data_IF_768248127339
#
_entry.id   IF_768248127339
#
_cell.length_a   1.000
_cell.length_b   1.000
_cell.length_c   1.000
_cell.angle_alpha   90.00
_cell.angle_beta   90.00
_cell.angle_gamma   90.00
#
_symmetry.space_group_name_H-M   'P 1'
#
loop_
_entity.id
_entity.type
_entity.pdbx_description
1 polymer ?
#
# COMPACT_ATOMS: atom_id res chain seq x y z
N UNK A 1 -42.17 15.08 -22.07
CA UNK A 1 -41.86 16.38 -22.78
C UNK A 1 -39.95 16.01 -22.13
N UNK A 2 -39.13 16.60 -22.86
CA UNK A 2 -38.19 16.79 -22.07
C UNK A 2 -37.61 17.62 -21.96
N UNK A 3 -37.38 18.56 -20.46
CA UNK A 3 -37.37 19.64 -19.94
C UNK A 3 -36.15 20.29 -19.95
N UNK A 4 -36.23 21.43 -21.08
CA UNK A 4 -34.84 22.23 -20.92
C UNK A 4 -34.15 23.14 -19.67
N UNK A 5 -33.64 22.02 -18.90
CA UNK A 5 -32.21 22.86 -18.29
C UNK A 5 -31.71 23.87 -18.41
N UNK A 6 -31.73 25.01 -17.78
CA UNK A 6 -31.56 25.71 -17.59
C UNK A 6 -29.79 26.07 -17.37
N UNK A 7 -28.89 26.57 -17.95
CA UNK A 7 -27.40 26.38 -17.60
C UNK A 7 -27.19 26.75 -15.96
N UNK A 8 -27.80 27.58 -15.16
CA UNK A 8 -27.71 27.65 -14.27
C UNK A 8 -28.23 26.27 -13.23
N UNK A 9 -29.28 25.49 -13.95
CA UNK A 9 -29.50 24.36 -13.25
C UNK A 9 -28.85 23.06 -13.44
N UNK A 10 -28.13 23.06 -15.12
CA UNK A 10 -27.12 22.35 -15.58
C UNK A 10 -25.45 22.44 -14.72
N UNK A 11 -25.36 23.62 -13.78
CA UNK A 11 -24.31 23.82 -12.97
C UNK A 11 -24.71 23.16 -10.94
N UNK A 12 -26.33 23.41 -10.88
CA UNK A 12 -26.52 22.90 -9.65
C UNK A 12 -26.61 21.44 -9.70
N UNK A 13 -26.28 20.81 -11.04
CA UNK A 13 -26.15 19.19 -11.31
C UNK A 13 -24.78 19.48 -11.09
N UNK A 14 -23.97 20.32 -10.35
CA UNK A 14 -22.28 19.68 -10.23
C UNK A 14 -22.13 18.49 -10.24
N UNK A 15 -22.22 17.61 -10.76
CA UNK A 15 -21.54 16.05 -10.64
C UNK A 15 -21.32 15.73 -9.15
N UNK A 16 -22.44 14.51 -9.15
CA UNK A 16 -22.25 13.59 -7.85
C UNK A 16 -20.90 13.14 -7.83
N UNK A 17 -19.87 14.31 -7.29
CA UNK A 17 -18.64 13.70 -7.05
C UNK A 17 -18.79 12.81 -5.91
N UNK A 18 -18.42 11.73 -6.79
CA UNK A 18 -17.68 10.81 -5.54
C UNK A 18 -17.54 11.01 -4.01
N UNK A 19 -17.85 10.91 -3.14
CA UNK A 19 -17.43 11.62 -2.00
C UNK A 19 -15.99 11.66 -1.82
N UNK A 20 -15.20 12.78 -1.69
CA UNK A 20 -13.63 12.94 -1.88
C UNK A 20 -12.98 12.11 -0.67
N UNK A 21 -11.98 11.36 -0.63
CA UNK A 21 -11.59 10.12 0.12
C UNK A 21 -11.81 10.13 1.85
N UNK A 22 -11.86 11.54 2.09
CA UNK A 22 -11.68 12.14 3.36
C UNK A 22 -13.31 11.88 4.14
N UNK A 23 -14.43 11.60 2.91
CA UNK A 23 -15.43 11.13 3.35
C UNK A 23 -16.40 9.75 2.89
N UNK A 24 -15.61 9.15 2.92
CA UNK A 24 -15.47 7.44 3.16
C UNK A 24 -14.97 7.07 4.54
N UNK A 25 -16.42 6.36 5.17
CA UNK A 25 -16.63 6.48 6.80
C UNK A 25 -15.52 5.27 6.99
N UNK A 26 -14.66 4.40 5.79
CA UNK A 26 -14.08 3.59 6.33
C UNK A 26 -13.07 3.72 5.11
N UNK A 27 -12.41 4.87 5.03
CA UNK A 27 -10.90 5.21 4.28
C UNK A 27 -9.99 4.54 4.88
N UNK A 28 -10.23 3.36 5.39
CA UNK A 28 -8.40 2.81 5.99
C UNK A 28 -7.99 1.57 4.42
N UNK A 29 -6.53 2.04 4.57
CA UNK A 29 -5.74 1.30 4.27
C UNK A 29 -4.73 0.12 4.97
N UNK A 30 -5.43 -0.54 5.54
CA UNK A 30 -4.48 -1.32 5.88
C UNK A 30 -3.74 -2.82 6.16
N UNK A 31 -2.78 -3.26 6.09
CA UNK A 31 -1.65 -4.00 5.83
C UNK A 31 -0.86 -4.07 7.07
N UNK A 32 -1.30 -6.01 7.49
CA UNK A 32 -0.87 -6.46 8.58
C UNK A 32 0.29 -7.11 7.61
N UNK A 33 2.14 -6.85 7.57
CA UNK A 33 3.01 -7.54 7.29
C UNK A 33 4.08 -7.69 8.58
N UNK A 34 4.56 -8.55 8.50
CA UNK A 34 5.31 -9.65 9.20
C UNK A 34 6.34 -10.52 8.72
N UNK A 35 7.56 -10.18 8.85
CA UNK A 35 8.70 -10.12 8.08
C UNK A 35 9.91 -10.77 8.87
N UNK A 36 10.18 -12.15 8.60
CA UNK A 36 11.39 -12.70 9.40
C UNK A 36 12.26 -13.21 8.75
N UNK A 37 14.03 -12.36 8.87
CA UNK A 37 15.15 -13.12 8.16
C UNK A 37 15.73 -13.16 9.37
N UNK A 38 16.95 -14.79 8.97
CA UNK A 38 17.43 -15.07 9.61
C UNK A 38 18.53 -15.48 8.93
N UNK A 39 19.70 -15.61 9.38
CA UNK A 39 20.79 -15.56 8.87
C UNK A 39 22.23 -16.59 9.88
N UNK A 40 22.30 -17.77 9.75
CA UNK A 40 23.14 -18.50 10.44
C UNK A 40 24.38 -18.88 9.51
N UNK A 41 25.77 -18.44 9.91
CA UNK A 41 27.07 -18.74 9.44
C UNK A 41 27.64 -19.47 10.34
N UNK A 42 27.64 -21.03 9.93
CA UNK A 42 28.51 -21.73 11.36
C UNK A 42 29.52 -22.64 10.53
N UNK A 43 31.09 -22.60 11.40
CA UNK A 43 32.51 -23.53 10.71
C UNK A 43 32.29 -24.03 11.95
N UNK A 44 32.36 -25.71 11.54
CA UNK A 44 32.07 -26.58 12.45
C UNK A 44 33.33 -27.39 11.95
N UNK A 45 34.17 -27.67 13.23
CA UNK A 45 35.13 -28.97 12.57
C UNK A 45 36.18 -28.63 11.46
N UNK A 46 36.46 -26.82 11.09
CA UNK A 46 36.41 -26.68 9.77
C UNK A 46 38.39 -25.97 10.42
N UNK A 47 39.12 -26.34 8.90
CA UNK A 47 40.28 -25.47 9.26
C UNK A 47 40.56 -24.97 7.62
N UNK A 48 41.40 -23.58 7.64
CA UNK A 48 41.10 -22.38 6.57
C UNK A 48 39.47 -22.40 5.98
N UNK A 49 38.44 -22.36 6.67
CA UNK A 49 37.45 -22.12 6.26
C UNK A 49 37.22 -20.36 6.24
N UNK A 50 35.98 -20.29 5.80
CA UNK A 50 35.04 -19.15 5.57
C UNK A 50 33.98 -18.90 5.51
N UNK A 51 32.95 -18.56 6.76
CA UNK A 51 31.63 -19.15 6.96
C UNK A 51 31.51 -17.60 6.20
N UNK A 52 30.54 -16.69 5.68
CA UNK A 52 29.75 -15.88 5.60
C UNK A 52 28.37 -15.81 5.28
N UNK A 53 27.17 -15.26 6.53
CA UNK A 53 25.89 -15.31 6.63
C UNK A 53 25.63 -13.45 6.28
N UNK A 54 24.88 -13.90 5.04
CA UNK A 54 23.76 -12.68 4.75
C UNK A 54 22.40 -12.21 5.05
N UNK A 55 21.28 -11.56 5.75
CA UNK A 55 20.13 -11.88 5.53
C UNK A 55 19.69 -10.55 5.00
N UNK A 56 19.97 -10.40 3.95
CA UNK A 56 19.11 -9.05 3.11
C UNK A 56 17.81 -9.11 3.10
N UNK A 57 16.70 -8.34 3.78
CA UNK A 57 15.35 -8.10 3.40
C UNK A 57 15.34 -7.02 3.12
N UNK A 58 14.36 -6.31 2.21
CA UNK A 58 13.54 -5.17 1.61
C UNK A 58 12.35 -5.95 1.76
N UNK A 59 11.87 -4.76 2.06
CA UNK A 59 10.23 -4.90 2.45
C UNK A 59 9.40 -3.41 2.20
N UNK A 60 8.58 -3.52 1.05
CA UNK A 60 7.80 -2.03 0.33
C UNK A 60 6.52 -2.55 0.48
N UNK A 61 5.46 -1.46 0.94
CA UNK A 61 4.57 -1.02 0.86
C UNK A 61 3.99 0.19 0.03
N UNK A 62 3.38 -0.07 -0.49
CA UNK A 62 2.76 1.01 -1.67
C UNK A 62 1.44 1.01 -1.97
N UNK A 63 0.90 2.27 -1.60
CA UNK A 63 -0.56 2.58 -1.84
C UNK A 63 -0.96 3.46 -3.05
#
# INVERSE_FOLDING_TARGET
MMKELTIQELEGQAVELLPSRETLFLDESWAAVSATNTSVALNAASLFSHANSTAAQFIAIVQ
#
